data_IF_243112165920
#
_entry.id   IF_243112165920
#
_cell.length_a   1.000
_cell.length_b   1.000
_cell.length_c   1.000
_cell.angle_alpha   90.00
_cell.angle_beta   90.00
_cell.angle_gamma   90.00
#
_symmetry.space_group_name_H-M   'P 1'
#
loop_
_entity.id
_entity.type
_entity.pdbx_description
1 polymer ?
#
# COMPACT_ATOMS: atom_id res chain seq x y z
N UNK A 1 -2.32 10.12 63.56
CA UNK A 1 -2.79 11.55 62.52
C UNK A 1 -3.24 10.62 60.60
N UNK A 2 -4.03 10.45 61.04
CA UNK A 2 -4.44 9.57 58.74
C UNK A 2 -4.39 10.77 57.98
N UNK A 3 -3.26 10.46 57.01
CA UNK A 3 -3.41 11.46 55.77
C UNK A 3 -3.97 10.62 54.79
N UNK A 4 -5.51 11.30 54.59
CA UNK A 4 -6.47 10.76 53.25
C UNK A 4 -5.40 11.46 51.50
N UNK A 5 -4.98 10.53 51.01
CA UNK A 5 -4.58 11.01 49.71
C UNK A 5 -5.84 10.87 49.44
N UNK A 6 -6.38 11.50 48.57
CA UNK A 6 -7.44 12.03 47.47
C UNK A 6 -7.07 11.53 46.50
N UNK A 7 -7.42 10.54 45.94
CA UNK A 7 -6.89 10.17 44.33
C UNK A 7 -7.51 11.33 43.44
N UNK A 8 -6.64 11.59 42.36
CA UNK A 8 -7.26 12.32 41.13
C UNK A 8 -6.38 11.67 40.66
N UNK A 9 -6.78 10.43 39.99
CA UNK A 9 -6.10 9.59 38.38
C UNK A 9 -6.73 10.45 37.55
N UNK A 10 -5.94 11.86 36.58
CA UNK A 10 -6.70 11.69 35.93
C UNK A 10 -6.48 10.98 34.38
N UNK A 11 -7.59 10.56 34.60
CA UNK A 11 -8.13 9.74 33.18
C UNK A 11 -8.47 10.66 32.12
N UNK A 12 -7.35 10.79 31.53
CA UNK A 12 -7.27 11.07 29.66
C UNK A 12 -7.60 10.31 29.01
N UNK A 13 -8.92 9.65 29.06
CA UNK A 13 -9.08 8.49 27.87
C UNK A 13 -9.04 9.58 26.63
N UNK A 14 -7.84 9.47 25.75
CA UNK A 14 -7.79 9.96 24.59
C UNK A 14 -8.25 8.64 23.85
N UNK A 15 -9.83 9.22 23.95
CA UNK A 15 -10.37 8.16 22.43
C UNK A 15 -9.79 8.59 21.12
N UNK A 16 -8.93 8.20 20.29
CA UNK A 16 -8.51 8.45 19.50
C UNK A 16 -7.95 7.00 18.92
N UNK A 17 -9.25 5.90 18.73
CA UNK A 17 -9.16 4.99 18.05
C UNK A 17 -9.59 5.75 16.51
N UNK A 18 -9.58 5.92 15.93
CA UNK A 18 -8.89 5.62 14.13
C UNK A 18 -8.62 4.40 14.35
N UNK A 19 -9.71 2.89 14.13
CA UNK A 19 -9.47 1.85 13.37
C UNK A 19 -8.56 2.52 11.92
N UNK A 20 -7.63 1.60 11.89
CA UNK A 20 -7.79 1.15 10.12
C UNK A 20 -8.94 0.67 10.06
N UNK A 21 -9.34 1.88 8.71
CA UNK A 21 -10.55 1.93 8.55
C UNK A 21 -11.04 0.63 7.29
N UNK A 22 -10.47 -0.23 7.84
CA UNK A 22 -11.21 -1.94 7.05
C UNK A 22 -12.40 -1.82 7.59
N UNK A 23 -13.32 -1.09 6.89
CA UNK A 23 -14.81 -1.29 7.08
C UNK A 23 -14.90 -2.98 6.84
N UNK A 24 -14.97 -3.39 7.95
CA UNK A 24 -15.75 -4.95 7.53
C UNK A 24 -17.34 -5.03 7.87
N UNK A 25 -17.53 -4.27 6.39
CA UNK A 25 -18.77 -4.48 6.02
C UNK A 25 -19.38 -6.09 5.76
N UNK A 26 -20.50 -6.04 6.36
CA UNK A 26 -21.15 -7.18 6.43
C UNK A 26 -20.73 -8.07 4.95
N UNK A 27 -19.66 -9.10 4.80
CA UNK A 27 -19.22 -9.43 3.20
C UNK A 27 -20.47 -10.46 3.09
N UNK A 28 -21.17 -9.56 2.02
CA UNK A 28 -22.19 -10.64 1.07
C UNK A 28 -20.63 -11.23 0.28
N UNK A 29 -20.77 -12.52 0.56
CA UNK A 29 -19.53 -13.70 0.14
C UNK A 29 -19.42 -13.83 -1.00
N UNK A 30 -20.28 -12.85 -2.14
CA UNK A 30 -19.35 -12.51 -3.12
C UNK A 30 -18.62 -11.32 -3.31
N UNK A 31 -18.45 -10.56 -2.61
CA UNK A 31 -17.55 -9.37 -2.91
C UNK A 31 -16.51 -9.07 -2.19
N UNK A 32 -15.18 -8.92 -3.10
CA UNK A 32 -13.58 -8.74 -2.87
C UNK A 32 -13.92 -7.20 -2.09
N UNK A 33 -13.74 -7.26 -0.66
CA UNK A 33 -13.54 -6.06 -0.04
C UNK A 33 -11.92 -5.17 -0.02
N UNK A 34 -12.33 -3.91 0.34
CA UNK A 34 -11.15 -3.11 -0.29
C UNK A 34 -9.66 -3.35 0.94
N UNK A 35 -8.83 -3.42 0.63
CA UNK A 35 -7.72 -3.50 1.58
C UNK A 35 -6.70 -4.12 0.51
N UNK A 36 -5.29 -4.52 1.15
CA UNK A 36 -4.26 -5.47 0.57
C UNK A 36 -4.58 -6.84 0.74
N UNK A 37 -3.83 -7.04 -0.67
CA UNK A 37 -3.89 -8.43 -1.15
C UNK A 37 -2.53 -8.73 -1.73
N UNK A 38 -2.39 -10.14 -1.39
CA UNK A 38 -0.90 -10.52 -2.48
C UNK A 38 -1.64 -11.01 -3.78
N UNK A 39 -0.62 -10.37 -5.14
CA UNK A 39 -1.00 -10.87 -6.11
C UNK A 39 0.14 -11.60 -6.47
N UNK A 40 -0.12 -12.96 -7.41
CA UNK A 40 1.23 -13.80 -7.89
C UNK A 40 1.06 -14.13 -9.16
N UNK A 41 2.06 -13.50 -10.30
CA UNK A 41 1.84 -14.01 -11.41
C UNK A 41 2.75 -14.40 -12.47
N UNK A 42 3.09 -15.13 -12.68
CA UNK A 42 4.28 -16.04 -13.38
C UNK A 42 5.43 -15.07 -14.61
N UNK A 43 4.58 -14.45 -15.37
CA UNK A 43 5.44 -13.21 -16.15
C UNK A 43 5.30 -12.15 -15.66
N UNK A 44 4.63 -11.37 -14.74
CA UNK A 44 4.57 -10.26 -14.80
C UNK A 44 5.06 -9.89 -12.96
N UNK A 45 4.28 -8.77 -12.48
CA UNK A 45 4.14 -8.43 -11.27
C UNK A 45 3.87 -9.46 -10.12
N UNK A 46 4.45 -9.79 -9.07
CA UNK A 46 4.20 -10.27 -8.03
C UNK A 46 4.56 -9.86 -6.83
N UNK A 47 3.72 -9.75 -6.03
CA UNK A 47 4.19 -8.64 -4.71
C UNK A 47 2.39 -8.09 -4.12
N UNK A 48 2.60 -7.31 -2.85
CA UNK A 48 1.86 -6.72 -2.50
C UNK A 48 0.48 -5.67 -3.63
N UNK A 49 -0.52 -5.68 -3.11
CA UNK A 49 -1.02 -4.72 -3.87
C UNK A 49 -2.50 -4.54 -3.24
N UNK A 50 -3.00 -3.19 -3.41
CA UNK A 50 -3.85 -2.60 -2.81
C UNK A 50 -5.26 -2.88 -3.70
N UNK A 51 -6.14 -3.37 -2.96
CA UNK A 51 -7.54 -3.24 -3.87
C UNK A 51 -8.74 -2.61 -3.54
N UNK A 52 -9.53 -1.56 -4.21
CA UNK A 52 -10.00 -0.73 -4.07
C UNK A 52 -11.75 -1.01 -4.54
N UNK A 53 -12.72 -1.25 -4.57
CA UNK A 53 -14.08 -2.09 -4.89
C UNK A 53 -14.91 -0.91 -4.84
N UNK A 54 -15.44 -0.65 -6.29
CA UNK A 54 -16.23 0.71 -6.47
C UNK A 54 -17.94 0.20 -7.37
N UNK A 55 -18.60 -0.04 -7.14
CA UNK A 55 -20.07 -0.63 -7.26
C UNK A 55 -20.09 -1.93 -8.49
N UNK A 56 -19.49 -2.99 -7.82
CA UNK A 56 -19.29 -4.19 -8.21
C UNK A 56 -17.68 -4.03 -9.21
N UNK A 57 -16.96 -3.49 -9.55
CA UNK A 57 -15.73 -2.95 -10.07
C UNK A 57 -14.64 -3.09 -9.16
N UNK A 58 -13.64 -3.97 -9.48
CA UNK A 58 -12.28 -3.66 -8.40
C UNK A 58 -11.19 -3.29 -9.12
N UNK A 59 -10.57 -2.41 -8.52
CA UNK A 59 -9.11 -1.79 -9.10
C UNK A 59 -8.19 -2.58 -8.37
N UNK A 60 -6.98 -3.30 -8.84
CA UNK A 60 -5.59 -3.79 -8.23
C UNK A 60 -4.63 -2.98 -8.31
N UNK A 61 -4.05 -2.06 -7.34
CA UNK A 61 -2.82 -1.28 -7.70
C UNK A 61 -1.77 -1.67 -7.02
N UNK A 62 -0.38 -2.39 -7.79
CA UNK A 62 0.67 -2.97 -7.40
C UNK A 62 1.28 -1.91 -6.39
N UNK A 63 1.90 -2.25 -5.23
CA UNK A 63 2.04 -1.22 -4.48
C UNK A 63 4.11 -0.53 -4.88
N UNK A 64 4.54 -2.23 -5.18
CA UNK A 64 5.98 -1.80 -5.54
C UNK A 64 6.78 -1.56 -7.08
N UNK A 65 5.41 -0.88 -7.96
CA UNK A 65 4.91 -0.44 -9.28
C UNK A 65 5.40 1.07 -9.16
N UNK A 66 6.34 1.85 -8.99
CA UNK A 66 6.70 3.13 -9.68
C UNK A 66 6.01 3.76 -10.98
N UNK A 67 5.52 2.66 -11.66
CA UNK A 67 4.84 3.49 -13.40
C UNK A 67 3.35 3.48 -12.89
N UNK A 68 2.45 3.16 -11.63
CA UNK A 68 1.24 3.80 -11.38
C UNK A 68 -0.01 3.04 -12.20
N UNK A 69 0.43 1.71 -12.16
CA UNK A 69 0.21 1.25 -12.94
C UNK A 69 -1.19 -0.04 -12.29
N UNK A 70 -2.19 -0.48 -13.06
CA UNK A 70 -3.44 -1.34 -12.35
C UNK A 70 -3.98 -2.25 -13.40
N UNK A 71 -4.60 -2.84 -12.81
CA UNK A 71 -5.63 -3.84 -13.04
C UNK A 71 -7.27 -3.94 -12.77
N UNK A 72 -7.93 -3.60 -13.88
CA UNK A 72 -9.39 -3.26 -13.04
C UNK A 72 -9.84 -5.19 -13.57
N UNK A 73 -10.88 -5.46 -12.30
CA UNK A 73 -11.56 -6.59 -12.40
C UNK A 73 -12.82 -6.34 -12.46
N UNK A 74 -13.85 -7.21 -12.96
CA UNK A 74 -15.07 -7.63 -13.02
C UNK A 74 -15.56 -8.86 -12.30
N UNK A 75 -16.44 -9.16 -11.43
CA UNK A 75 -16.63 -10.52 -10.98
C UNK A 75 -18.15 -10.41 -11.87
N UNK A 76 -17.88 -12.13 -12.23
CA UNK A 76 -18.48 -12.62 -13.80
C UNK A 76 -20.38 -12.96 -12.91
N UNK A 77 -20.86 -13.25 -13.06
CA UNK A 77 -22.62 -13.64 -12.51
C UNK A 77 -22.08 -15.55 -11.93
N UNK A 78 -21.33 -15.71 -13.07
CA UNK A 78 -20.65 -17.49 -12.79
C UNK A 78 -19.89 -17.25 -10.76
N UNK A 79 -19.39 -15.96 -10.91
CA UNK A 79 -18.48 -15.24 -9.64
C UNK A 79 -16.79 -15.54 -10.02
N UNK A 80 -16.65 -15.59 -11.24
CA UNK A 80 -15.49 -15.90 -11.82
C UNK A 80 -14.76 -13.71 -11.73
N UNK A 81 -13.51 -13.94 -11.68
CA UNK A 81 -12.92 -12.52 -11.62
C UNK A 81 -12.30 -12.44 -13.23
N UNK A 82 -12.93 -11.72 -13.95
CA UNK A 82 -12.59 -11.15 -14.92
C UNK A 82 -11.75 -10.00 -15.28
N UNK A 83 -10.78 -9.97 -15.92
CA UNK A 83 -9.80 -9.26 -16.23
C UNK A 83 -10.77 -8.45 -17.32
N UNK A 84 -10.91 -6.58 -16.58
CA UNK A 84 -11.63 -5.92 -17.57
C UNK A 84 -10.95 -4.59 -18.20
N UNK A 85 -10.04 -4.10 -17.65
CA UNK A 85 -9.16 -3.17 -18.18
C UNK A 85 -7.86 -3.33 -17.58
N UNK A 86 -6.84 -2.57 -17.90
CA UNK A 86 -5.46 -2.39 -17.41
C UNK A 86 -4.52 -1.06 -17.67
N UNK A 87 -3.77 -0.64 -16.76
CA UNK A 87 -2.57 0.20 -17.49
C UNK A 87 -1.84 0.04 -17.22
N UNK A 88 -1.28 -1.09 -17.16
CA UNK A 88 -0.02 -1.16 -17.35
C UNK A 88 1.25 -1.42 -18.58
N UNK A 89 2.36 -0.53 -18.38
CA UNK A 89 2.82 -0.48 -19.61
C UNK A 89 4.11 0.81 -19.28
N UNK A 90 4.80 1.09 -20.27
CA UNK A 90 5.39 2.24 -20.15
C UNK A 90 4.93 2.92 -21.63
N UNK A 91 5.35 4.46 -22.02
CA UNK A 91 5.33 5.05 -22.93
C UNK A 91 5.62 4.65 -23.99
N UNK A 92 6.45 3.43 -24.08
CA UNK A 92 6.48 2.98 -25.82
C UNK A 92 6.27 1.43 -25.57
N UNK A 93 5.99 0.65 -25.25
CA UNK A 93 5.33 -0.57 -24.89
C UNK A 93 4.05 -0.69 -23.73
N UNK A 94 2.79 -0.76 -24.74
CA UNK A 94 1.64 -0.87 -23.89
C UNK A 94 1.45 -2.59 -23.18
N UNK A 95 0.74 -2.95 -22.66
CA UNK A 95 0.60 -4.56 -22.07
C UNK A 95 -1.13 -4.32 -22.33
N UNK A 96 -1.74 -5.45 -22.78
CA UNK A 96 -2.86 -5.65 -22.70
C UNK A 96 -3.20 -7.11 -22.04
N UNK A 97 -3.86 -7.07 -20.87
CA UNK A 97 -4.20 -8.43 -20.30
C UNK A 97 -4.93 -8.56 -20.51
N UNK A 98 -5.47 -9.80 -20.29
CA UNK A 98 -7.09 -10.33 -20.79
C UNK A 98 -6.84 -12.05 -19.79
N UNK A 99 -7.58 -12.12 -18.78
CA UNK A 99 -7.92 -13.34 -18.33
C UNK A 99 -9.30 -13.68 -17.26
N UNK A 100 -9.59 -14.93 -17.20
CA UNK A 100 -10.16 -15.00 -15.48
C UNK A 100 -9.86 -16.28 -14.59
N UNK A 101 -10.37 -15.68 -13.69
CA UNK A 101 -9.74 -16.58 -12.51
C UNK A 101 -11.42 -17.12 -11.70
N UNK A 102 -10.91 -18.61 -11.45
CA UNK A 102 -12.27 -19.20 -10.68
C UNK A 102 -12.11 -18.68 -9.11
N UNK A 103 -12.41 -18.40 -8.40
CA UNK A 103 -12.84 -18.16 -6.73
C UNK A 103 -12.08 -19.75 -6.19
N UNK A 104 -11.06 -19.77 -5.45
CA UNK A 104 -10.72 -20.82 -4.58
C UNK A 104 -11.45 -20.71 -2.88
N UNK A 105 -11.59 -19.65 -2.93
CA UNK A 105 -12.40 -19.43 -1.43
C UNK A 105 -12.97 -17.75 -1.80
N UNK A 106 -13.70 -17.03 -0.78
CA UNK A 106 -14.31 -15.92 -0.75
C UNK A 106 -13.71 -14.77 -0.92
N UNK A 107 -12.63 -14.92 -0.67
CA UNK A 107 -11.44 -13.74 -1.04
C UNK A 107 -10.68 -13.56 -1.93
N UNK A 108 -10.07 -14.86 -2.57
CA UNK A 108 -9.08 -15.61 -2.72
C UNK A 108 -9.36 -16.12 -4.68
N UNK A 109 -8.80 -15.88 -5.66
CA UNK A 109 -8.59 -16.09 -6.95
C UNK A 109 -7.78 -16.54 -7.44
N UNK A 110 -7.29 -17.81 -8.65
CA UNK A 110 -6.63 -18.19 -9.52
C UNK A 110 -7.06 -18.65 -10.41
N UNK A 111 -6.26 -17.80 -11.44
CA UNK A 111 -6.38 -18.26 -12.95
C UNK A 111 -5.33 -18.58 -13.82
N UNK A 112 -5.98 -17.84 -15.62
CA UNK A 112 -4.81 -17.94 -16.26
C UNK A 112 -5.17 -16.48 -17.16
N UNK A 113 -4.02 -15.88 -17.54
CA UNK A 113 -3.98 -14.46 -17.97
C UNK A 113 -3.68 -14.61 -19.46
N UNK A 114 -3.36 -14.13 -20.42
CA UNK A 114 -2.84 -13.65 -21.81
C UNK A 114 -1.95 -11.99 -21.42
N UNK A 115 -0.82 -12.18 -21.92
CA UNK A 115 -0.08 -10.55 -21.69
C UNK A 115 0.01 -10.48 -23.18
N UNK A 116 -0.70 -9.36 -23.75
CA UNK A 116 -0.22 -9.21 -25.25
C UNK A 116 0.65 -7.58 -25.39
N UNK A 117 2.06 -7.91 -25.34
CA UNK A 117 2.82 -6.76 -26.17
C UNK A 117 2.69 -5.85 -27.35
N UNK A 118 2.85 -4.63 -27.26
CA UNK A 118 2.86 -3.99 -28.53
C UNK A 118 3.79 -3.11 -28.19
N UNK A 119 4.84 -2.48 -28.96
CA UNK A 119 5.62 -1.50 -28.99
C UNK A 119 4.62 -0.40 -30.00
N UNK A 120 4.78 0.77 -29.40
CA UNK A 120 4.27 2.08 -30.55
C UNK A 120 4.82 2.15 -31.21
N UNK A 121 5.08 2.71 -32.62
CA UNK A 121 3.18 2.25 -33.13
C UNK A 121 3.08 1.64 -32.97
N UNK A 122 1.92 0.77 -33.06
CA UNK A 122 1.39 -0.74 -32.48
C UNK A 122 1.34 -2.06 -33.71
N UNK A 123 2.99 -2.40 -33.23
CA UNK A 123 3.53 -3.66 -34.34
C UNK A 123 3.28 -4.42 -32.56
N UNK A 124 2.02 -5.48 -33.34
CA UNK A 124 2.04 -6.88 -32.34
C UNK A 124 3.45 -7.41 -31.89
N UNK A 125 3.43 -7.12 -30.74
CA UNK A 125 5.06 -7.91 -29.92
C UNK A 125 4.58 -9.36 -30.08
N UNK A 126 4.97 -9.59 -28.33
CA UNK A 126 5.03 -11.41 -28.18
C UNK A 126 3.92 -11.59 -26.92
N UNK A 127 3.03 -12.62 -27.69
CA UNK A 127 1.98 -12.83 -26.67
C UNK A 127 2.22 -13.81 -25.41
N UNK A 128 1.97 -13.64 -24.59
CA UNK A 128 2.25 -15.31 -23.70
C UNK A 128 1.14 -15.31 -22.39
N UNK A 129 1.05 -16.88 -22.32
CA UNK A 129 0.23 -16.71 -20.94
C UNK A 129 0.91 -16.91 -19.89
N UNK A 130 0.07 -16.50 -18.61
CA UNK A 130 0.57 -16.66 -16.82
C UNK A 130 -0.50 -17.38 -16.31
N UNK A 131 0.19 -18.24 -15.84
CA UNK A 131 -1.13 -18.42 -14.52
C UNK A 131 -0.38 -16.63 -13.46
N UNK A 132 -2.20 -16.86 -12.36
CA UNK A 132 -2.03 -15.83 -11.75
C UNK A 132 -2.57 -16.09 -10.57
N UNK A 133 -2.55 -15.05 -9.28
CA UNK A 133 -3.66 -15.68 -8.28
C UNK A 133 -3.60 -14.60 -7.46
N UNK A 134 -4.82 -14.20 -6.80
CA UNK A 134 -5.13 -12.76 -5.72
C UNK A 134 -5.40 -13.64 -4.73
N UNK A 135 -4.95 -13.36 -3.52
CA UNK A 135 -5.56 -13.29 -2.09
C UNK A 135 -4.93 -12.50 -1.48
N UNK A 136 -6.20 -11.96 0.11
CA UNK A 136 -5.57 -11.69 0.85
C UNK A 136 -4.17 -11.39 1.67
N UNK A 137 -3.42 -10.77 1.85
CA UNK A 137 -2.65 -10.36 2.44
C UNK A 137 -2.39 -10.55 4.07
N UNK A 138 -1.63 -11.35 4.36
CA UNK A 138 -1.45 -11.84 5.72
C UNK A 138 -0.64 -11.07 6.39
N UNK A 139 -0.89 -10.55 7.86
CA UNK A 139 -0.32 -9.26 8.71
C UNK A 139 1.11 -9.60 8.58
N UNK A 140 1.66 -10.77 8.60
CA UNK A 140 3.25 -10.50 8.77
C UNK A 140 3.27 -10.23 7.23
N UNK A 141 2.87 -10.53 6.02
CA UNK A 141 3.46 -9.73 4.98
C UNK A 141 3.05 -8.21 4.76
N UNK A 142 2.17 -7.73 5.41
CA UNK A 142 1.73 -6.17 5.25
C UNK A 142 3.35 -5.60 6.52
N UNK A 143 3.29 -6.28 7.62
CA UNK A 143 4.55 -6.01 8.48
C UNK A 143 5.61 -5.66 7.67
N UNK A 144 5.89 -6.69 6.97
CA UNK A 144 7.15 -7.22 6.41
C UNK A 144 7.27 -5.49 4.92
N UNK A 145 6.15 -5.61 4.59
CA UNK A 145 6.03 -4.76 3.37
C UNK A 145 6.33 -2.81 4.00
N UNK A 146 5.96 -2.92 5.12
CA UNK A 146 5.99 -1.90 5.78
C UNK A 146 7.53 -1.47 6.30
N UNK A 147 7.96 -2.25 6.99
CA UNK A 147 9.17 -2.47 7.25
C UNK A 147 10.17 -1.94 6.33
N UNK A 148 9.97 -2.71 5.04
CA UNK A 148 10.79 -2.62 3.25
C UNK A 148 10.58 -0.59 3.39
N UNK A 149 9.12 -0.06 3.10
CA UNK A 149 8.79 0.81 3.02
C UNK A 149 9.21 1.90 3.95
N UNK A 150 9.74 1.85 5.44
CA UNK A 150 10.42 2.70 5.70
C UNK A 150 11.88 2.63 6.00
N UNK A 151 12.50 1.53 5.57
CA UNK A 151 14.46 1.59 5.31
C UNK A 151 13.97 2.26 3.84
N UNK A 152 13.11 2.55 2.70
CA UNK A 152 13.36 3.14 1.59
C UNK A 152 13.13 4.85 2.17
N UNK A 153 12.33 4.35 2.74
CA UNK A 153 11.63 6.74 3.44
C UNK A 153 12.77 6.82 4.66
N UNK A 154 13.72 6.02 5.00
CA UNK A 154 15.06 6.68 6.02
C UNK A 154 15.74 7.59 4.58
N UNK A 155 15.54 6.27 3.71
CA UNK A 155 16.95 6.88 2.57
C UNK A 155 16.48 8.51 1.88
N UNK A 156 15.09 8.16 1.47
CA UNK A 156 14.51 9.45 0.57
C UNK A 156 14.60 10.31 1.97
N UNK A 157 14.17 10.61 3.43
CA UNK A 157 15.05 11.41 4.43
C UNK A 157 16.37 11.63 4.46
N UNK A 158 17.06 11.16 4.34
CA UNK A 158 18.35 11.73 4.19
C UNK A 158 18.53 12.57 3.09
N UNK A 159 17.91 12.02 1.66
CA UNK A 159 18.20 12.89 0.19
C UNK A 159 17.62 14.04 0.90
N UNK A 160 16.19 14.51 1.02
CA UNK A 160 15.66 15.23 1.16
C UNK A 160 16.38 16.30 2.69
N UNK A 161 16.94 15.95 3.39
CA UNK A 161 17.36 16.68 4.41
C UNK A 161 18.64 17.52 4.05
N UNK A 162 20.04 16.65 2.93
CA UNK A 162 20.32 17.16 1.97
C UNK A 162 20.08 18.32 1.27
N UNK A 163 18.92 18.01 0.47
CA UNK A 163 18.50 18.73 0.01
C UNK A 163 18.00 20.17 0.48
N UNK A 164 17.17 20.23 1.70
CA UNK A 164 16.97 21.49 2.40
C UNK A 164 17.95 22.17 2.99
N UNK A 165 18.97 21.44 3.30
CA UNK A 165 20.62 22.19 3.32
C UNK A 165 21.36 22.95 2.59
N UNK A 166 20.75 22.22 1.50
CA UNK A 166 21.60 23.22 0.13
C UNK A 166 20.94 24.24 -0.45
N UNK A 167 19.41 24.74 -0.09
CA UNK A 167 18.30 25.36 -0.95
C UNK A 167 18.77 26.55 0.30
N UNK A 168 19.38 26.22 2.07
CA UNK A 168 19.39 27.43 2.93
C UNK A 168 20.65 27.87 2.45
N UNK A 169 21.76 27.25 1.81
CA UNK A 169 22.92 27.67 1.36
C UNK A 169 22.79 28.76 0.00
N UNK A 170 21.79 28.31 -0.40
CA UNK A 170 21.23 29.25 -0.89
C UNK A 170 20.09 30.76 -0.88
N UNK A 171 19.90 30.54 0.18
CA UNK A 171 19.25 31.69 1.20
C UNK A 171 17.84 31.68 0.83
N UNK A 172 17.07 29.89 0.99
CA UNK A 172 15.58 29.87 0.75
C UNK A 172 16.12 29.34 2.22
N UNK A 173 14.72 29.47 3.03
CA UNK A 173 13.45 29.00 4.06
C UNK A 173 14.26 27.43 4.20
N UNK A 174 14.51 26.75 5.36
CA UNK A 174 14.98 25.17 5.07
C UNK A 174 13.26 24.74 5.95
N UNK A 175 13.23 23.62 4.90
CA UNK A 175 11.76 22.78 5.05
C UNK A 175 11.38 22.46 6.41
N UNK A 176 10.64 22.49 7.52
CA UNK A 176 10.40 21.84 8.91
C UNK A 176 10.97 20.52 8.97
N UNK A 177 10.78 20.03 10.05
CA UNK A 177 11.41 18.55 10.69
C UNK A 177 9.85 17.88 10.00
N UNK A 178 8.59 18.54 10.32
CA UNK A 178 7.64 17.74 9.82
C UNK A 178 7.44 17.45 8.10
N UNK A 179 7.78 18.31 7.38
CA UNK A 179 7.93 18.12 5.84
C UNK A 179 9.29 17.55 5.79
N UNK A 180 9.93 17.49 6.15
CA UNK A 180 10.96 16.72 5.60
C UNK A 180 10.64 15.19 6.14
N UNK A 181 10.16 14.82 7.30
CA UNK A 181 9.39 13.59 7.78
C UNK A 181 8.25 13.24 6.37
N UNK A 182 6.94 13.82 6.28
CA UNK A 182 6.00 13.65 5.00
C UNK A 182 7.24 13.26 3.88
N UNK A 183 8.05 14.50 3.17
CA UNK A 183 8.45 13.72 1.72
C UNK A 183 9.35 12.36 1.88
N UNK A 184 10.53 12.33 3.03
CA UNK A 184 10.92 11.20 3.34
C UNK A 184 9.84 9.45 3.37
N UNK A 185 8.52 9.84 4.01
CA UNK A 185 7.72 8.96 3.92
C UNK A 185 7.18 8.33 2.91
N UNK A 186 6.58 9.98 1.64
CA UNK A 186 6.04 9.61 0.53
C UNK A 186 7.65 8.68 -0.27
N UNK A 187 8.33 9.26 -0.34
CA UNK A 187 9.71 7.90 -0.76
C UNK A 187 9.82 6.45 -0.52
N UNK A 188 8.94 6.56 0.43
CA UNK A 188 9.20 5.01 1.01
C UNK A 188 7.89 4.29 0.33
N UNK A 189 6.64 4.97 -0.34
CA UNK A 189 5.35 4.42 -0.52
C UNK A 189 5.05 3.79 -1.87
N UNK A 190 6.22 2.95 -2.19
CA UNK A 190 5.88 1.86 -3.50
C UNK A 190 7.49 0.93 -2.87
N UNK A 191 7.27 0.47 -1.75
CA UNK A 191 8.76 -0.38 -1.20
C UNK A 191 7.80 -1.11 -0.21
N UNK A 192 6.30 -1.32 -0.10
CA UNK A 192 5.86 -2.34 0.58
C UNK A 192 4.66 -1.19 1.56
N UNK A 193 4.76 -0.51 1.71
CA UNK A 193 3.23 0.48 1.78
C UNK A 193 2.63 1.51 0.45
N UNK A 194 1.24 1.97 0.13
CA UNK A 194 1.05 2.91 -0.49
C UNK A 194 0.97 4.07 -0.07
N UNK A 195 1.00 5.23 -0.92
CA UNK A 195 0.42 6.33 -0.71
C UNK A 195 -0.68 6.58 0.27
N UNK A 196 -1.61 5.91 0.01
CA UNK A 196 -2.44 5.93 1.16
C UNK A 196 -2.40 5.42 2.72
N UNK A 197 -1.39 4.85 2.90
CA UNK A 197 -1.01 4.75 4.13
C UNK A 197 -0.33 5.86 4.83
N UNK A 198 0.62 6.90 4.04
CA UNK A 198 1.66 7.80 4.71
C UNK A 198 0.95 9.20 5.43
N UNK A 199 -0.36 9.17 5.32
CA UNK A 199 -1.08 10.04 6.58
C UNK A 199 -1.32 9.28 7.88
N UNK A 200 -1.52 8.17 7.72
CA UNK A 200 -1.23 7.14 9.58
C UNK A 200 0.24 7.19 9.29
N UNK A 201 1.19 7.22 8.56
CA UNK A 201 2.30 6.96 8.93
C UNK A 201 2.69 8.13 9.63
N UNK A 202 2.44 9.35 9.14
CA UNK A 202 2.96 10.59 9.43
C UNK A 202 2.02 10.94 11.11
N UNK A 203 0.93 10.50 11.41
CA UNK A 203 0.04 10.52 12.60
C UNK A 203 0.65 9.87 13.54
N UNK A 204 1.42 8.66 12.99
CA UNK A 204 1.83 7.56 13.71
C UNK A 204 3.63 8.47 14.09
N UNK A 205 3.81 9.40 13.12
CA UNK A 205 5.47 10.39 13.85
C UNK A 205 4.99 11.58 15.10
N UNK A 206 3.76 12.08 14.94
CA UNK A 206 3.06 13.06 15.62
C UNK A 206 2.98 12.33 16.73
N UNK A 207 2.23 11.02 16.99
CA UNK A 207 1.96 10.25 18.53
C UNK A 207 3.49 9.41 19.07
N UNK A 208 4.87 9.50 18.69
CA UNK A 208 5.74 8.57 18.65
C UNK A 208 5.81 7.61 18.77
N UNK A 209 4.84 7.02 17.96
CA UNK A 209 5.06 5.89 17.52
C UNK A 209 6.51 5.19 16.64
N UNK A 210 6.08 6.49 15.66
CA UNK A 210 6.82 6.12 14.49
C UNK A 210 7.98 7.60 15.14
N UNK A 211 9.14 6.76 14.72
CA UNK A 211 10.56 7.82 15.39
C UNK A 211 11.32 7.78 14.30
N UNK A 212 11.91 9.08 14.06
CA UNK A 212 13.67 9.38 13.66
C UNK A 212 14.53 9.29 14.56
N UNK A 213 15.55 8.37 14.38
CA UNK A 213 16.92 8.14 14.74
C UNK A 213 18.07 8.13 13.45
N UNK A 214 18.78 8.82 13.60
CA UNK A 214 19.41 8.68 12.60
C UNK A 214 19.48 8.69 11.18
N UNK A 215 18.27 9.61 11.01
CA UNK A 215 18.14 9.54 9.33
C UNK A 215 16.95 7.95 9.48
N UNK A 216 16.84 7.45 10.11
CA UNK A 216 16.27 6.12 10.26
C UNK A 216 14.86 6.51 10.57
N UNK A 217 13.57 5.59 10.26
CA UNK A 217 12.46 5.36 10.60
C UNK A 217 12.30 4.36 11.36
N UNK A 218 12.08 4.30 12.90
CA UNK A 218 12.10 3.39 13.61
C UNK A 218 10.84 3.13 13.99
N UNK A 219 9.73 1.98 14.76
CA UNK A 219 8.94 1.71 14.82
C UNK A 219 9.10 1.42 16.52
N UNK A 220 8.26 2.42 17.51
CA UNK A 220 8.16 1.47 18.44
C UNK A 220 8.16 0.58 19.15
N UNK A 221 9.19 -0.60 19.75
CA UNK A 221 9.15 -1.87 19.89
C UNK A 221 7.45 -2.05 20.95
N UNK A 222 7.20 -2.84 20.89
CA UNK A 222 6.03 -3.15 21.36
C UNK A 222 4.34 -3.11 20.85
N UNK A 223 4.51 -2.38 19.32
CA UNK A 223 3.30 -2.24 18.68
C UNK A 223 3.26 -4.08 17.69
N UNK A 224 2.44 -4.43 19.16
CA UNK A 224 1.39 -5.63 18.31
C UNK A 224 0.53 -4.82 17.59
N UNK A 225 0.53 -4.07 15.79
CA UNK A 225 -0.18 -4.07 15.20
C UNK A 225 -2.04 -4.41 15.32
N UNK A 226 -2.41 -3.64 16.44
CA UNK A 226 -3.81 -4.21 17.47
C UNK A 226 -4.77 -4.04 16.06
N UNK A 227 -5.30 -5.12 15.91
CA UNK A 227 -6.89 -5.48 15.81
C UNK A 227 -7.91 -4.65 16.12
N UNK A 228 -8.33 -3.92 14.49
CA UNK A 228 -9.77 -4.09 14.69
C UNK A 228 -10.17 -4.16 13.67
#
# INVERSE_FOLDING_TARGET
MKIKIIATLLLTTLLLTTPLLMSIGSADANTISNGRYVFTCSKLYSGLCDITSTNGQYRMVPIEDYRGGYIDFKRSWTGKLKISSNGMGSSEVALNLTGTAKPLDDRSFAGRMRLSYYAIPFIPGRISWAKWSLRPATREEIHAGLLNGLIAASKALADERQYSAIWEKRGKEPWSEETLVHYGLLGGRNHGYSHSDVPQLLQWYREGILKVVDNHFELKKGIELTNH
#
